data_IF_499992138872
#
_entry.id   IF_499992138872
#
_cell.length_a   1.000
_cell.length_b   1.000
_cell.length_c   1.000
_cell.angle_alpha   90.00
_cell.angle_beta   90.00
_cell.angle_gamma   90.00
#
_symmetry.space_group_name_H-M   'P 1'
#
loop_
_entity.id
_entity.type
_entity.pdbx_description
1 polymer ?
#
# COMPACT_ATOMS: atom_id res chain seq x y z
N UNK A 1 -8.43 -44.92 8.01
CA UNK A 1 -9.49 -43.77 7.52
C UNK A 1 -10.09 -42.92 8.09
N UNK A 2 -9.54 -41.67 8.35
CA UNK A 2 -9.69 -40.91 9.49
C UNK A 2 -10.95 -40.17 9.00
N UNK A 3 -12.02 -39.69 9.88
CA UNK A 3 -13.38 -38.55 9.48
C UNK A 3 -12.68 -37.62 9.70
N UNK A 4 -12.85 -37.27 7.94
CA UNK A 4 -12.81 -35.91 7.45
C UNK A 4 -14.20 -35.04 8.04
N UNK A 5 -13.59 -33.94 9.20
CA UNK A 5 -14.29 -33.66 10.21
C UNK A 5 -14.80 -32.33 8.86
N UNK A 6 -16.19 -32.19 8.84
CA UNK A 6 -17.25 -31.60 7.84
C UNK A 6 -17.18 -30.03 8.60
N UNK A 7 -15.97 -28.88 7.96
CA UNK A 7 -15.79 -27.71 8.89
C UNK A 7 -16.59 -27.22 7.31
N UNK A 8 -18.16 -26.45 8.20
CA UNK A 8 -19.12 -25.71 7.29
C UNK A 8 -18.19 -24.30 6.91
N UNK A 9 -18.73 -24.30 5.16
CA UNK A 9 -18.75 -22.77 4.87
C UNK A 9 -18.49 -21.32 5.27
N UNK A 10 -16.94 -21.18 6.41
CA UNK A 10 -16.76 -20.10 7.09
C UNK A 10 -15.28 -19.64 6.37
N UNK A 11 -14.96 -19.70 5.38
CA UNK A 11 -14.18 -19.32 4.86
C UNK A 11 -13.99 -17.46 4.21
N UNK A 12 -12.94 -16.98 4.37
CA UNK A 12 -13.59 -15.31 3.92
C UNK A 12 -13.40 -15.64 2.21
N UNK A 13 -14.56 -14.47 1.93
CA UNK A 13 -14.79 -14.45 0.53
C UNK A 13 -13.84 -13.08 -0.20
N UNK A 14 -14.06 -13.15 -1.72
CA UNK A 14 -12.96 -12.14 -2.38
C UNK A 14 -12.63 -10.81 -1.45
N UNK A 15 -13.67 -10.34 -1.05
CA UNK A 15 -13.75 -9.33 -0.87
C UNK A 15 -13.04 -8.69 0.67
N UNK A 16 -13.41 -9.24 1.56
CA UNK A 16 -12.89 -9.22 2.68
C UNK A 16 -11.49 -10.04 2.85
N UNK A 17 -10.73 -11.15 2.45
CA UNK A 17 -9.80 -11.77 2.56
C UNK A 17 -8.77 -11.48 1.75
N UNK A 18 -8.86 -10.59 0.47
CA UNK A 18 -7.97 -10.87 -0.85
C UNK A 18 -8.08 -9.27 -0.78
N UNK A 19 -9.05 -8.75 -1.79
CA UNK A 19 -9.23 -7.23 -2.06
C UNK A 19 -8.79 -5.86 -1.07
N UNK A 20 -9.86 -6.34 0.50
CA UNK A 20 -9.31 -5.33 1.76
C UNK A 20 -7.98 -5.37 2.30
N UNK A 21 -7.43 -6.23 2.37
CA UNK A 21 -6.36 -6.39 2.97
C UNK A 21 -5.78 -5.37 2.18
N UNK A 22 -5.66 -6.00 0.78
CA UNK A 22 -4.46 -5.79 -0.42
C UNK A 22 -4.72 -4.34 -0.38
N UNK A 23 -5.40 -3.59 -1.19
CA UNK A 23 -5.78 -1.87 -1.13
C UNK A 23 -5.71 -1.39 0.36
N UNK A 24 -5.33 -1.72 1.15
CA UNK A 24 -5.29 -0.75 1.98
C UNK A 24 -3.55 -0.91 2.24
N UNK A 25 -3.18 -1.67 2.59
CA UNK A 25 -1.66 -1.96 2.21
C UNK A 25 -1.07 -1.10 0.92
N UNK A 26 -1.83 -1.24 0.40
CA UNK A 26 -1.07 -0.73 -1.42
C UNK A 26 -1.62 1.04 -0.71
N UNK A 27 -2.55 1.28 -0.70
CA UNK A 27 -3.52 2.66 -0.36
C UNK A 27 -2.43 3.43 1.12
N UNK A 28 -1.13 3.33 1.25
CA UNK A 28 -0.45 3.33 2.84
C UNK A 28 0.14 4.95 2.77
N UNK A 29 0.66 4.63 3.87
CA UNK A 29 2.06 6.38 3.69
C UNK A 29 2.27 6.47 2.97
N UNK A 30 2.86 6.23 1.64
CA UNK A 30 3.19 6.58 0.46
C UNK A 30 2.44 7.59 -0.21
N UNK A 31 1.41 7.05 -0.20
CA UNK A 31 -0.16 8.18 -0.70
C UNK A 31 -0.29 9.12 -0.78
N UNK A 32 -0.15 8.83 1.07
CA UNK A 32 -0.39 10.66 1.90
C UNK A 32 1.14 11.64 2.42
N UNK A 33 1.48 10.78 2.19
CA UNK A 33 2.93 11.66 3.02
C UNK A 33 3.91 11.59 2.01
N UNK A 34 4.22 10.95 0.80
CA UNK A 34 5.10 10.80 -0.10
C UNK A 34 5.16 11.20 -1.62
N UNK A 35 3.47 10.86 -2.02
CA UNK A 35 3.41 10.84 -3.30
C UNK A 35 3.04 12.33 -3.77
N UNK A 36 2.44 13.56 -2.85
CA UNK A 36 2.58 15.04 -3.04
C UNK A 36 4.59 15.01 -3.44
N UNK A 37 5.16 15.04 -2.62
CA UNK A 37 6.81 15.14 -2.52
C UNK A 37 7.51 14.62 -3.83
N UNK A 38 6.77 13.21 -4.10
CA UNK A 38 7.35 12.95 -5.45
C UNK A 38 6.92 13.30 -6.69
N UNK A 39 5.77 14.40 -6.80
CA UNK A 39 5.06 15.02 -7.78
C UNK A 39 6.27 16.44 -7.73
N UNK A 40 6.26 17.04 -6.72
CA UNK A 40 6.64 18.68 -6.62
C UNK A 40 8.46 18.38 -7.02
N UNK A 41 9.01 17.28 -6.55
CA UNK A 41 10.21 17.30 -7.36
C UNK A 41 10.85 16.18 -8.54
N UNK A 42 9.70 15.39 -8.90
CA UNK A 42 9.99 14.67 -10.17
C UNK A 42 8.93 15.39 -11.07
N UNK A 43 8.16 16.21 -11.21
CA UNK A 43 6.95 17.14 -11.90
C UNK A 43 6.32 15.46 -12.03
N UNK A 44 4.84 16.08 -13.05
CA UNK A 44 3.74 15.02 -13.17
C UNK A 44 4.21 14.24 -14.59
N UNK A 45 5.31 14.47 -15.31
CA UNK A 45 5.28 13.69 -16.54
C UNK A 45 5.94 12.46 -15.79
N UNK A 46 7.19 12.49 -15.61
CA UNK A 46 8.10 11.48 -14.72
C UNK A 46 7.53 10.71 -13.33
N UNK A 47 6.71 11.76 -12.54
CA UNK A 47 6.00 10.63 -11.67
C UNK A 47 4.92 9.72 -11.68
N UNK A 48 3.97 10.07 -13.23
CA UNK A 48 3.37 8.75 -14.33
C UNK A 48 4.52 7.78 -14.59
N UNK A 49 5.40 8.26 -15.51
CA UNK A 49 6.47 7.00 -15.54
C UNK A 49 7.09 6.16 -14.50
N UNK A 50 7.14 6.61 -13.59
CA UNK A 50 7.65 6.28 -11.70
C UNK A 50 6.38 5.08 -11.97
N UNK A 51 5.18 5.63 -11.46
CA UNK A 51 3.61 4.92 -10.82
C UNK A 51 3.71 3.59 -12.62
N UNK A 52 3.65 4.15 -13.61
CA UNK A 52 3.47 3.09 -14.63
C UNK A 52 4.68 1.70 -14.74
N UNK A 53 5.81 2.05 -14.54
CA UNK A 53 6.71 1.42 -14.15
C UNK A 53 6.64 0.56 -12.78
N UNK A 54 6.47 1.13 -11.58
CA UNK A 54 6.18 -0.34 -10.92
C UNK A 54 4.85 -0.91 -10.78
N UNK A 55 4.23 -0.54 -11.56
CA UNK A 55 2.46 -0.92 -11.99
C UNK A 55 2.37 -2.41 -12.55
N UNK A 56 3.36 -1.45 -13.93
CA UNK A 56 3.97 -2.71 -14.61
C UNK A 56 4.11 -4.02 -13.94
N UNK A 57 5.19 -3.58 -13.10
CA UNK A 57 5.97 -5.16 -12.10
C UNK A 57 5.13 -5.37 -11.02
N UNK A 58 4.29 -4.80 -10.53
CA UNK A 58 3.35 -5.48 -9.86
C UNK A 58 2.04 -6.12 -10.54
N UNK A 59 1.52 -5.84 -11.68
CA UNK A 59 0.95 -6.47 -12.61
C UNK A 59 1.13 -7.95 -13.27
N UNK A 60 2.61 -7.89 -13.63
CA UNK A 60 3.31 -9.11 -13.71
C UNK A 60 3.14 -10.09 -13.01
N UNK A 61 3.64 -9.60 -11.56
CA UNK A 61 3.89 -10.50 -10.43
C UNK A 61 2.09 -11.06 -9.97
N UNK A 62 1.28 -10.34 -10.37
CA UNK A 62 -0.25 -10.83 -10.41
C UNK A 62 -0.46 -11.99 -10.97
N UNK A 63 -0.11 -11.54 -12.79
CA UNK A 63 -0.25 -12.56 -13.29
C UNK A 63 0.17 -13.72 -12.96
N UNK A 64 1.69 -14.19 -12.61
CA UNK A 64 2.14 -15.45 -12.19
C UNK A 64 1.78 -15.59 -10.74
N UNK A 65 1.17 -14.96 -10.13
CA UNK A 65 0.47 -15.28 -8.55
C UNK A 65 -0.57 -15.91 -9.23
N UNK A 66 -1.56 -15.75 -10.26
CA UNK A 66 -2.94 -15.87 -10.83
C UNK A 66 -2.66 -17.09 -11.08
N UNK A 67 -1.85 -17.58 -12.19
CA UNK A 67 -1.13 -18.90 -12.77
C UNK A 67 -1.30 -19.72 -11.27
N UNK A 68 -0.16 -19.72 -10.44
CA UNK A 68 0.58 -20.25 -9.28
C UNK A 68 -0.87 -20.64 -8.88
N UNK A 69 -1.98 -19.54 -8.29
CA UNK A 69 -2.83 -20.16 -7.59
C UNK A 69 -4.24 -20.96 -7.92
N UNK A 70 -4.70 -20.86 -9.57
CA UNK A 70 -5.38 -21.57 -10.46
C UNK A 70 -4.86 -23.03 -10.71
N UNK A 71 -3.90 -22.94 -10.47
CA UNK A 71 -2.64 -24.51 -11.12
C UNK A 71 -2.65 -25.15 -10.24
N UNK A 72 -2.70 -25.11 -8.47
CA UNK A 72 -2.38 -26.02 -7.85
C UNK A 72 -3.95 -25.47 -6.74
N UNK A 73 -4.02 -26.99 -5.70
CA UNK A 73 -4.89 -26.93 -4.55
C UNK A 73 -4.15 -26.05 -3.54
N UNK A 74 -4.07 -24.52 -3.85
CA UNK A 74 -4.01 -23.63 -2.39
C UNK A 74 -4.63 -24.27 -1.22
N UNK A 75 -3.89 -24.24 -0.13
CA UNK A 75 -4.33 -24.74 1.62
C UNK A 75 -3.67 -23.46 2.37
N UNK A 76 -3.67 -24.03 3.44
CA UNK A 76 -2.72 -22.90 4.24
C UNK A 76 -1.69 -22.83 4.78
N UNK A 77 -1.07 -21.50 4.48
CA UNK A 77 0.29 -21.84 4.52
C UNK A 77 0.64 -20.46 3.50
N UNK A 78 -0.40 -19.57 3.25
CA UNK A 78 0.50 -18.36 2.23
C UNK A 78 0.87 -18.19 1.30
N UNK A 79 1.82 -17.55 1.14
CA UNK A 79 2.46 -17.13 -0.33
C UNK A 79 3.79 -18.03 -0.06
N UNK A 80 4.62 -18.58 1.35
CA UNK A 80 5.87 -19.10 1.43
C UNK A 80 4.73 -20.62 0.52
N UNK A 81 3.87 -21.34 1.05
CA UNK A 81 3.09 -23.03 0.86
C UNK A 81 3.32 -22.58 -0.63
N UNK A 82 2.57 -21.36 -1.60
CA UNK A 82 2.02 -21.35 -2.84
C UNK A 82 3.20 -21.39 -3.74
N UNK A 83 4.55 -21.40 -3.06
CA UNK A 83 5.71 -20.76 -4.03
C UNK A 83 6.37 -21.98 -3.56
N UNK A 84 7.06 -22.63 -2.76
CA UNK A 84 7.40 -23.57 -2.12
C UNK A 84 6.88 -25.05 -2.92
N UNK A 85 5.53 -25.19 -3.53
CA UNK A 85 5.12 -26.45 -4.09
C UNK A 85 4.88 -26.24 -6.03
N UNK A 86 5.34 -24.63 -5.88
CA UNK A 86 4.96 -24.63 -7.22
C UNK A 86 6.69 -24.21 -7.95
N UNK A 87 7.45 -24.07 -7.66
CA UNK A 87 8.50 -23.84 -7.41
C UNK A 87 9.76 -24.57 -7.24
N UNK A 88 9.54 -25.41 -6.28
CA UNK A 88 10.29 -25.89 -4.98
C UNK A 88 11.11 -25.60 -3.85
N UNK A 89 11.34 -26.43 -2.99
CA UNK A 89 12.01 -25.85 -1.87
C UNK A 89 12.75 -24.63 -1.39
N UNK A 90 14.05 -25.22 -2.10
CA UNK A 90 15.15 -24.14 -2.48
C UNK A 90 14.48 -22.98 -2.68
N UNK A 91 13.72 -22.51 -3.90
CA UNK A 91 12.90 -21.34 -4.18
C UNK A 91 12.67 -20.76 -3.38
N UNK A 92 11.47 -21.75 -2.71
CA UNK A 92 10.70 -21.14 -1.93
C UNK A 92 11.34 -20.86 -0.33
N UNK A 93 12.39 -21.39 -0.27
CA UNK A 93 13.38 -21.10 1.49
C UNK A 93 14.04 -19.60 1.01
N UNK A 94 14.77 -19.38 0.04
CA UNK A 94 15.53 -18.44 -0.41
C UNK A 94 14.05 -17.23 -0.81
N UNK A 95 13.39 -17.02 -1.36
CA UNK A 95 11.95 -16.26 -1.90
C UNK A 95 11.83 -16.35 0.04
N UNK A 96 11.28 -16.77 0.19
CA UNK A 96 10.21 -16.88 2.17
C UNK A 96 11.16 -16.12 2.93
N UNK A 97 12.71 -15.95 2.51
CA UNK A 97 13.41 -15.42 4.22
C UNK A 97 13.52 -13.99 3.33
N UNK A 98 13.58 -13.86 2.06
CA UNK A 98 13.55 -12.27 1.42
C UNK A 98 11.99 -11.89 2.14
N UNK A 99 11.00 -12.24 1.62
CA UNK A 99 9.55 -11.92 1.48
C UNK A 99 9.61 -11.43 3.76
N UNK A 100 10.16 -11.98 4.15
CA UNK A 100 9.80 -12.18 5.89
C UNK A 100 10.55 -10.71 6.18
N UNK A 101 11.92 -10.81 5.69
CA UNK A 101 12.45 -9.51 5.80
C UNK A 101 12.36 -8.31 5.49
N UNK A 102 11.04 -8.52 3.81
CA UNK A 102 10.39 -7.67 3.70
C UNK A 102 9.69 -6.96 4.45
N UNK A 103 8.67 -7.76 4.92
CA UNK A 103 7.32 -7.27 6.12
C UNK A 103 7.96 -7.00 7.10
N UNK A 104 9.06 -7.89 7.65
CA UNK A 104 9.30 -6.91 8.67
C UNK A 104 9.75 -5.84 8.55
N UNK A 105 10.37 -5.00 7.99
CA UNK A 105 11.13 -3.98 7.44
C UNK A 105 10.16 -2.98 7.38
N UNK A 106 8.98 -3.65 6.74
CA UNK A 106 7.50 -2.68 6.18
C UNK A 106 7.15 -2.10 7.31
N UNK A 107 6.85 -3.38 8.48
CA UNK A 107 5.81 -3.03 9.79
C UNK A 107 6.81 -2.08 10.17
N UNK A 108 8.11 -1.76 10.15
CA UNK A 108 8.90 -0.49 11.39
C UNK A 108 8.56 0.69 10.24
N UNK A 109 8.09 0.76 9.01
CA UNK A 109 8.01 1.54 7.81
C UNK A 109 6.86 2.51 8.20
N UNK A 110 6.02 1.54 8.23
CA UNK A 110 4.41 1.75 8.38
C UNK A 110 4.31 2.40 9.64
N UNK A 111 4.91 2.25 10.76
CA UNK A 111 5.01 2.36 12.04
C UNK A 111 5.88 3.64 12.48
N UNK A 112 6.62 3.76 11.53
CA UNK A 112 7.51 5.25 11.30
C UNK A 112 6.82 6.41 10.50
N UNK A 113 6.27 6.39 9.90
CA UNK A 113 5.45 7.01 8.86
C UNK A 113 4.11 7.15 9.92
N UNK A 114 3.80 6.50 10.81
CA UNK A 114 2.43 7.15 12.19
C UNK A 114 3.34 7.68 12.86
N UNK A 115 4.36 7.53 13.41
CA UNK A 115 5.32 8.47 14.39
C UNK A 115 5.26 9.84 13.75
N UNK A 116 6.14 10.28 12.46
CA UNK A 116 5.69 11.30 11.48
C UNK A 116 4.79 12.12 12.14
N UNK A 117 3.43 11.72 11.34
CA UNK A 117 1.95 12.13 11.48
C UNK A 117 1.48 12.59 13.17
N UNK A 118 1.89 11.76 13.57
CA UNK A 118 1.46 11.68 15.45
C UNK A 118 2.46 12.70 16.08
N UNK A 119 3.62 12.93 15.79
CA UNK A 119 4.45 13.94 16.07
C UNK A 119 4.03 15.12 15.70
N UNK A 120 3.74 15.40 14.35
CA UNK A 120 3.46 16.01 13.58
C UNK A 120 1.93 16.89 13.90
N UNK A 121 1.21 16.59 14.52
CA UNK A 121 -0.10 16.67 15.61
C UNK A 121 0.15 17.28 16.99
N UNK A 122 1.01 16.55 17.47
CA UNK A 122 1.81 17.29 18.89
C UNK A 122 1.89 18.33 19.07
N UNK A 123 3.07 18.56 17.70
CA UNK A 123 3.60 19.81 17.41
C UNK A 123 4.72 20.33 19.17
N UNK A 124 5.42 19.30 19.52
CA UNK A 124 6.40 19.23 20.55
C UNK A 124 7.81 18.84 20.37
N UNK A 125 8.77 19.93 20.37
CA UNK A 125 10.45 19.68 20.26
C UNK A 125 10.72 18.66 20.84
N UNK A 126 10.22 17.23 21.44
CA UNK A 126 11.07 15.82 21.64
C UNK A 126 11.36 15.52 20.55
N UNK A 127 13.29 15.02 21.28
CA UNK A 127 13.78 14.62 20.05
C UNK A 127 13.12 12.62 19.80
N UNK A 128 13.79 12.49 19.15
CA UNK A 128 13.20 10.67 18.19
C UNK A 128 11.37 10.45 18.83
N UNK A 129 11.18 11.88 18.76
CA UNK A 129 9.51 11.72 19.01
C UNK A 129 8.93 10.68 17.87
N UNK A 130 8.88 10.85 16.71
CA UNK A 130 8.80 9.57 15.57
C UNK A 130 8.76 8.13 16.02
N UNK A 131 9.73 8.21 16.26
CA UNK A 131 10.66 6.60 16.38
C UNK A 131 9.85 6.49 17.87
N UNK A 132 9.72 7.16 19.28
CA UNK A 132 9.38 6.55 19.94
C UNK A 132 7.87 6.25 19.80
N UNK A 133 6.86 6.94 19.00
CA UNK A 133 5.58 6.37 18.59
C UNK A 133 5.79 5.27 17.60
N UNK A 134 6.58 5.03 16.79
CA UNK A 134 6.61 3.96 16.33
C UNK A 134 6.95 2.45 17.20
N UNK A 135 7.76 2.65 18.04
CA UNK A 135 8.18 1.48 18.77
C UNK A 135 6.91 1.51 19.95
N UNK A 136 6.17 2.11 20.06
CA UNK A 136 5.01 1.95 20.84
C UNK A 136 4.15 1.23 20.40
N UNK A 137 3.48 1.64 18.89
CA UNK A 137 3.16 1.20 18.21
C UNK A 137 3.28 -0.06 17.67
N UNK A 138 4.70 -0.42 17.30
CA UNK A 138 4.82 -2.03 17.08
C UNK A 138 4.55 -2.78 17.99
N UNK A 139 5.07 -2.36 19.57
CA UNK A 139 4.74 -3.05 20.56
C UNK A 139 3.25 -3.32 20.71
N UNK A 140 2.18 -2.43 21.06
CA UNK A 140 0.61 -2.38 20.53
C UNK A 140 0.35 -3.58 19.59
N UNK A 141 0.85 -3.43 18.80
CA UNK A 141 0.49 -4.51 16.95
C UNK A 141 1.17 -5.50 17.39
N UNK A 142 2.38 -5.60 17.93
CA UNK A 142 2.35 -7.47 19.06
C UNK A 142 1.54 -7.94 19.47
N UNK A 143 1.10 -7.13 20.65
CA UNK A 143 0.38 -7.47 21.86
C UNK A 143 -0.90 -8.11 21.37
N UNK A 144 -1.42 -6.83 20.35
CA UNK A 144 -2.65 -7.41 19.48
C UNK A 144 -2.95 -8.62 18.77
N UNK A 145 -1.78 -9.00 18.03
CA UNK A 145 -1.46 -9.95 17.40
C UNK A 145 -1.17 -11.18 17.82
N UNK A 146 -1.20 -11.21 19.55
CA UNK A 146 -0.95 -12.25 20.61
C UNK A 146 -2.23 -12.34 20.47
N UNK A 147 -3.23 -12.01 20.72
CA UNK A 147 -5.04 -11.34 21.61
C UNK A 147 -5.33 -12.41 20.51
N UNK A 148 -5.28 -12.05 18.48
CA UNK A 148 -6.18 -12.87 17.73
C UNK A 148 -5.79 -12.47 16.35
N UNK A 149 -6.48 -12.91 15.56
CA UNK A 149 -6.09 -12.32 14.19
C UNK A 149 -7.30 -11.83 13.69
N UNK A 150 -8.68 -12.77 14.46
CA UNK A 150 -10.16 -12.59 14.24
C UNK A 150 -10.35 -10.97 14.17
N UNK A 151 -10.01 -10.32 15.41
CA UNK A 151 -9.78 -8.95 15.62
C UNK A 151 -9.09 -8.18 14.40
N UNK A 152 -8.19 -8.13 14.02
CA UNK A 152 -7.55 -7.31 12.90
C UNK A 152 -8.46 -7.06 11.84
N UNK A 153 -8.85 -8.48 11.18
CA UNK A 153 -10.00 -8.88 10.21
C UNK A 153 -10.95 -7.75 10.41
N UNK A 154 -11.67 -7.05 11.82
CA UNK A 154 -13.14 -6.59 11.75
C UNK A 154 -12.20 -5.20 11.57
N UNK A 155 -11.08 -4.65 12.42
CA UNK A 155 -10.54 -3.35 12.31
C UNK A 155 -10.15 -2.98 10.78
N UNK A 156 -9.98 -3.81 10.00
CA UNK A 156 -9.70 -3.19 8.83
C UNK A 156 -10.65 -2.74 8.15
N UNK A 157 -12.08 -2.50 7.80
CA UNK A 157 -13.57 -2.45 8.15
C UNK A 157 -13.04 -1.00 8.31
N UNK A 158 -12.87 -0.85 9.53
CA UNK A 158 -13.18 0.64 10.24
C UNK A 158 -11.94 1.54 9.26
N UNK A 159 -10.63 0.82 9.16
CA UNK A 159 -9.63 1.17 8.73
C UNK A 159 -10.13 1.55 7.08
N UNK A 160 -10.89 1.25 6.02
CA UNK A 160 -10.88 0.95 5.02
C UNK A 160 -12.03 2.53 4.85
N UNK A 161 -13.13 2.97 5.89
CA UNK A 161 -14.06 4.02 5.63
C UNK A 161 -13.43 4.97 6.19
N UNK A 162 -12.40 5.09 7.14
CA UNK A 162 -11.40 6.61 7.25
C UNK A 162 -10.58 6.68 6.09
N UNK A 163 -9.91 5.54 4.92
CA UNK A 163 -9.63 5.80 3.75
C UNK A 163 -10.13 6.71 2.50
N UNK A 164 -11.34 5.69 2.67
CA UNK A 164 -12.02 6.59 1.77
C UNK A 164 -12.58 7.77 1.68
N UNK A 165 -13.10 8.13 3.04
CA UNK A 165 -14.02 8.96 3.50
C UNK A 165 -12.34 10.47 4.00
N UNK A 166 -11.02 10.06 3.58
CA UNK A 166 -10.08 10.64 2.94
C UNK A 166 -9.73 10.86 2.10
N UNK A 167 -9.75 10.01 1.34
CA UNK A 167 -9.78 10.26 -0.42
C UNK A 167 -10.57 10.97 -0.61
N UNK A 168 -11.78 11.31 -0.24
CA UNK A 168 -13.30 12.15 -0.56
C UNK A 168 -12.67 13.36 -0.48
N UNK A 169 -12.50 13.39 0.76
CA UNK A 169 -11.74 15.04 1.94
C UNK A 169 -10.63 15.04 0.05
N UNK A 170 -9.74 14.47 0.29
CA UNK A 170 -8.75 15.21 -0.83
C UNK A 170 -9.49 15.22 -1.83
N UNK A 171 -9.70 14.72 -2.61
CA UNK A 171 -10.64 15.25 -3.90
C UNK A 171 -11.45 16.26 -3.93
N UNK A 172 -12.14 16.80 -3.04
CA UNK A 172 -13.01 18.23 -2.50
C UNK A 172 -12.38 18.80 -2.73
N UNK A 173 -11.04 19.34 -1.76
CA UNK A 173 -10.46 19.92 -1.80
C UNK A 173 -9.54 20.64 -2.82
N UNK A 174 -8.89 19.20 -3.32
CA UNK A 174 -8.15 19.46 -5.06
C UNK A 174 -8.92 20.02 -6.23
N UNK A 175 -10.27 19.56 -6.11
CA UNK A 175 -10.92 19.88 -7.61
C UNK A 175 -11.11 21.42 -6.86
N UNK A 176 -11.68 21.89 -5.82
CA UNK A 176 -11.56 23.21 -5.50
C UNK A 176 -10.89 24.04 -5.40
N UNK A 177 -9.12 23.57 -5.56
CA UNK A 177 -7.91 24.07 -5.82
C UNK A 177 -7.22 23.94 -7.29
N UNK A 178 -7.99 23.55 -7.96
CA UNK A 178 -7.42 23.02 -9.40
C UNK A 178 -7.66 24.32 -10.10
N UNK A 179 -6.54 24.00 -10.63
CA UNK A 179 -5.54 25.15 -11.53
C UNK A 179 -5.22 24.73 -13.61
N UNK A 180 -5.50 24.84 -14.29
CA UNK A 180 -4.61 24.57 -15.32
C UNK A 180 -3.64 24.87 -15.68
N UNK A 181 -3.08 25.85 -15.15
CA UNK A 181 -1.94 26.72 -15.90
C UNK A 181 -1.02 25.93 -14.59
N UNK A 182 -1.20 25.54 -13.18
CA UNK A 182 -0.54 24.96 -12.70
C UNK A 182 0.10 23.56 -13.09
N UNK A 183 -1.29 23.28 -13.41
CA UNK A 183 -0.96 21.83 -14.10
C UNK A 183 0.31 21.79 -15.44
N UNK A 184 0.07 22.50 -15.71
CA UNK A 184 0.93 23.18 -17.01
C UNK A 184 2.53 22.78 -16.87
N UNK A 185 2.41 24.09 -15.58
CA UNK A 185 3.99 24.57 -15.13
C UNK A 185 4.61 23.66 -14.03
N UNK A 186 3.45 21.99 -13.67
CA UNK A 186 4.35 21.13 -12.29
C UNK A 186 4.06 19.71 -13.76
N UNK A 187 4.06 19.52 -15.00
CA UNK A 187 4.48 18.99 -15.87
C UNK A 187 6.00 18.51 -15.79
N UNK A 188 6.74 19.42 -15.81
CA UNK A 188 8.53 19.05 -15.32
C UNK A 188 8.63 19.39 -13.98
N UNK A 189 9.63 18.51 -13.92
CA UNK A 189 10.51 19.03 -12.97
C UNK A 189 10.81 20.33 -11.90
N UNK A 190 10.40 21.21 -11.14
CA UNK A 190 10.77 21.93 -10.41
C UNK A 190 12.52 22.32 -10.53
N UNK A 191 13.27 21.50 -9.98
CA UNK A 191 14.45 21.32 -9.95
C UNK A 191 15.05 20.15 -10.74
N UNK A 192 15.71 20.80 -12.16
CA UNK A 192 15.97 19.55 -13.06
C UNK A 192 17.26 19.28 -12.93
N UNK A 193 18.02 19.55 -11.99
CA UNK A 193 19.44 19.85 -11.78
C UNK A 193 19.78 18.50 -11.01
N UNK A 194 19.22 18.38 -9.60
CA UNK A 194 19.09 17.43 -8.85
C UNK A 194 18.67 16.39 -8.85
N UNK A 195 17.82 15.80 -9.81
CA UNK A 195 16.18 14.95 -10.45
C UNK A 195 17.14 13.70 -9.96
N UNK A 196 17.15 12.50 -9.48
CA UNK A 196 17.91 10.73 -9.72
C UNK A 196 16.36 10.50 -9.91
N UNK A 197 15.98 9.89 -10.80
CA UNK A 197 14.79 8.92 -11.42
C UNK A 197 14.76 8.01 -10.13
N UNK A 198 15.90 7.19 -10.11
CA UNK A 198 16.00 5.67 -9.27
C UNK A 198 15.24 5.76 -8.11
N UNK A 199 16.02 7.28 -7.16
CA UNK A 199 15.69 7.61 -6.51
C UNK A 199 13.91 8.02 -5.62
N UNK A 200 13.18 8.37 -6.93
CA UNK A 200 12.03 8.51 -6.51
C UNK A 200 11.47 7.36 -6.95
N UNK A 201 12.11 6.54 -8.04
CA UNK A 201 11.19 5.28 -8.09
C UNK A 201 11.11 4.26 -6.63
N UNK A 202 12.53 4.48 -6.07
CA UNK A 202 13.07 3.87 -4.81
C UNK A 202 12.14 4.02 -3.70
N UNK A 203 11.61 5.47 -3.63
CA UNK A 203 10.73 6.13 -2.43
C UNK A 203 9.54 5.61 -2.70
N UNK A 204 9.13 5.63 -3.72
CA UNK A 204 7.21 5.25 -4.52
C UNK A 204 7.08 4.06 -4.79
N UNK A 205 8.31 2.64 -4.87
CA UNK A 205 8.22 1.53 -5.16
C UNK A 205 7.07 0.64 -3.90
N UNK A 206 7.57 0.88 -2.92
CA UNK A 206 6.86 0.41 -1.31
C UNK A 206 5.20 0.48 -1.54
N UNK A 207 4.91 1.46 -2.00
CA UNK A 207 3.29 1.69 -2.42
C UNK A 207 2.62 0.85 -3.62
N UNK A 208 3.31 0.06 -4.10
CA UNK A 208 2.35 -1.21 -4.96
C UNK A 208 3.17 -2.37 -4.27
N UNK A 209 4.10 -2.68 -3.69
CA UNK A 209 3.82 -3.84 -3.35
C UNK A 209 2.97 -4.45 -2.27
N UNK A 210 1.99 -4.25 -1.59
CA UNK A 210 0.91 -4.43 -0.50
C UNK A 210 -0.19 -5.52 -1.21
N UNK A 211 0.08 -5.89 -2.31
CA UNK A 211 -0.80 -6.97 -2.88
C UNK A 211 -0.77 -8.08 -2.42
N UNK A 212 0.58 -8.43 -1.68
CA UNK A 212 0.92 -9.83 -0.75
C UNK A 212 -0.04 -10.08 0.49
N UNK A 213 -0.45 -9.05 0.57
CA UNK A 213 -1.19 -9.53 2.14
C UNK A 213 -2.10 -10.35 1.87
N UNK A 214 -3.23 -10.09 0.89
CA UNK A 214 -4.44 -10.70 0.49
C UNK A 214 -3.76 -12.10 0.16
N UNK A 215 -2.51 -12.66 -0.22
CA UNK A 215 -1.95 -13.93 -0.68
C UNK A 215 -1.88 -14.71 0.91
N UNK A 216 -1.16 -13.89 1.83
CA UNK A 216 -1.00 -14.42 3.09
C UNK A 216 -2.13 -14.72 3.70
N UNK A 217 -3.60 -14.40 3.67
CA UNK A 217 -4.57 -15.11 4.14
C UNK A 217 -5.44 -16.05 3.34
N UNK A 218 -4.33 -16.40 2.04
CA UNK A 218 -5.27 -17.59 1.38
C UNK A 218 -5.11 -18.97 2.17
N UNK A 219 -4.85 -19.38 3.15
CA UNK A 219 -5.67 -20.46 4.17
C UNK A 219 -6.69 -19.91 4.61
N UNK A 220 -7.10 -19.33 4.41
CA UNK A 220 -8.68 -18.55 5.44
C UNK A 220 -9.97 -18.31 4.25
N UNK A 221 -9.26 -18.48 3.19
CA UNK A 221 -10.35 -17.85 2.31
C UNK A 221 -11.07 -19.56 1.46
N UNK A 222 -12.30 -18.93 1.36
CA UNK A 222 -13.35 -20.27 1.19
C UNK A 222 -12.73 -20.59 -0.37
N UNK A 223 -12.95 -19.80 -0.93
CA UNK A 223 -12.30 -20.41 -2.60
C UNK A 223 -11.08 -19.59 -3.28
N UNK A 224 -9.69 -20.27 -2.47
CA UNK A 224 -8.39 -19.26 -3.32
C UNK A 224 -8.26 -19.23 -4.38
N UNK A 225 -8.57 -20.46 -5.18
CA UNK A 225 -7.98 -20.21 -6.08
C UNK A 225 -8.90 -19.07 -7.35
N UNK A 226 -10.30 -18.66 -7.06
CA UNK A 226 -11.13 -18.01 -7.67
C UNK A 226 -10.88 -16.63 -6.92
N UNK A 227 -10.80 -16.28 -6.00
CA UNK A 227 -10.62 -15.13 -4.89
C UNK A 227 -9.29 -14.50 -5.02
N UNK A 228 -7.85 -15.01 -5.14
CA UNK A 228 -6.53 -14.58 -5.59
C UNK A 228 -6.59 -13.61 -6.51
N UNK A 229 -6.52 -14.36 -7.86
CA UNK A 229 -6.60 -13.87 -8.72
C UNK A 229 -7.93 -12.46 -8.87
N UNK A 230 -9.06 -12.81 -8.49
CA UNK A 230 -9.63 -11.48 -8.78
C UNK A 230 -9.57 -10.32 -8.04
N UNK A 231 -9.15 -10.38 -6.43
CA UNK A 231 -9.02 -9.84 -5.68
C UNK A 231 -7.90 -9.11 -5.83
N UNK A 232 -6.63 -9.71 -6.54
CA UNK A 232 -5.53 -8.85 -6.40
C UNK A 232 -6.01 -8.14 -7.64
N UNK A 233 -5.72 -8.50 -8.67
CA UNK A 233 -5.94 -7.82 -10.10
C UNK A 233 -7.12 -6.46 -9.93
N UNK A 234 -8.52 -6.70 -8.73
CA UNK A 234 -9.25 -5.45 -8.50
C UNK A 234 -7.91 -4.71 -7.90
N UNK A 235 -7.55 -5.40 -6.62
CA UNK A 235 -7.10 -4.58 -5.74
C UNK A 235 -5.71 -3.38 -6.58
N UNK A 236 -5.22 -4.23 -7.36
CA UNK A 236 -3.98 -3.22 -8.01
C UNK A 236 -4.94 -2.67 -9.27
N UNK A 237 -5.75 -3.18 -9.97
CA UNK A 237 -6.13 -2.40 -10.76
C UNK A 237 -6.55 -0.64 -10.20
N UNK A 238 -7.51 -0.94 -9.21
CA UNK A 238 -8.05 0.42 -8.36
C UNK A 238 -6.72 1.15 -7.76
N UNK A 239 -5.90 0.31 -6.86
CA UNK A 239 -4.90 1.32 -7.13
C UNK A 239 -4.36 1.91 -7.95
N UNK A 240 -3.93 1.70 -9.24
CA UNK A 240 -3.08 2.46 -10.14
C UNK A 240 -4.17 3.37 -10.45
N UNK A 241 -5.32 3.85 -10.58
CA UNK A 241 -6.49 4.57 -10.92
C UNK A 241 -6.42 5.69 -9.84
N UNK A 242 -6.19 5.24 -8.29
CA UNK A 242 -6.31 5.96 -7.33
C UNK A 242 -4.66 7.07 -7.41
N UNK A 243 -3.80 6.26 -7.55
CA UNK A 243 -2.37 6.78 -7.47
C UNK A 243 -2.38 8.07 -8.58
N UNK A 244 -3.33 7.17 -10.19
CA UNK A 244 -2.71 8.20 -11.54
C UNK A 244 -3.37 9.62 -10.90
N UNK A 245 -4.72 9.38 -10.27
CA UNK A 245 -5.62 10.57 -10.25
C UNK A 245 -5.55 11.70 -9.07
N UNK A 246 -4.63 11.10 -8.18
CA UNK A 246 -4.33 11.74 -6.94
C UNK A 246 -2.58 12.84 -7.54
N UNK A 247 -2.00 11.98 -7.93
CA UNK A 247 -0.70 12.67 -8.66
C UNK A 247 -1.08 13.59 -9.79
N UNK A 248 -2.33 13.31 -10.47
CA UNK A 248 -2.57 14.85 -11.18
C UNK A 248 -3.20 15.95 -10.77
N UNK A 249 -3.85 15.22 -9.49
CA UNK A 249 -4.59 16.53 -8.72
C UNK A 249 -3.58 17.13 -7.71
N UNK A 250 -2.81 16.72 -7.55
CA UNK A 250 -1.64 17.48 -6.61
C UNK A 250 -1.19 18.31 -7.29
N UNK A 251 -0.99 17.93 -8.71
CA UNK A 251 -0.14 18.65 -9.68
C UNK A 251 -1.10 20.07 -10.27
N UNK A 252 -2.61 19.76 -10.31
CA UNK A 252 -3.37 20.51 -10.88
C UNK A 252 -3.53 21.82 -9.41
N UNK A 253 -3.48 21.42 -8.29
CA UNK A 253 -3.95 22.26 -7.38
C UNK A 253 -2.76 22.71 -6.37
N UNK A 254 -1.57 22.12 -6.15
CA UNK A 254 -0.89 22.77 -4.94
C UNK A 254 0.76 23.45 -5.87
N UNK A 255 1.83 24.27 -6.10
CA UNK A 255 2.78 24.36 -6.67
C UNK A 255 3.72 23.41 -6.51
N UNK A 256 4.44 23.43 -7.12
CA UNK A 256 5.86 22.55 -7.23
C UNK A 256 6.89 22.66 -5.91
N UNK A 257 6.93 23.71 -5.61
CA UNK A 257 8.04 24.15 -4.70
C UNK A 257 7.64 23.67 -3.46
N UNK A 258 6.14 23.66 -2.84
CA UNK A 258 5.35 23.15 -1.86
C UNK A 258 5.35 22.13 -1.82
N UNK A 259 4.80 21.30 -2.92
CA UNK A 259 4.88 20.15 -3.02
C UNK A 259 6.58 19.35 -2.70
N UNK A 260 7.58 19.60 -3.45
CA UNK A 260 8.81 19.34 -3.34
C UNK A 260 9.46 19.28 -1.72
N UNK A 261 8.74 20.16 -0.47
CA UNK A 261 9.43 20.61 0.31
C UNK A 261 8.75 19.76 1.95
N UNK A 262 7.37 19.60 1.46
CA UNK A 262 5.97 19.28 2.77
C UNK A 262 5.49 18.15 2.61
N UNK A 263 6.00 17.13 3.20
CA UNK A 263 5.39 15.66 2.93
C UNK A 263 4.08 15.92 3.83
N UNK A 264 3.44 16.64 4.28
CA UNK A 264 1.87 17.06 4.97
C UNK A 264 1.02 17.78 3.54
N UNK A 265 0.95 17.25 2.49
CA UNK A 265 1.05 17.92 1.32
C UNK A 265 -0.56 17.49 1.10
N UNK A 266 -0.72 16.53 1.43
CA UNK A 266 -2.48 16.20 1.25
C UNK A 266 -2.77 16.43 2.26
N UNK A 267 -2.87 17.15 3.57
CA UNK A 267 -3.66 17.33 4.66
C UNK A 267 -4.20 18.99 4.20
N UNK A 268 -2.94 19.61 3.62
CA UNK A 268 -3.02 21.22 3.17
C UNK A 268 -4.44 21.30 1.59
N UNK A 269 -4.29 19.83 0.90
CA UNK A 269 -4.93 20.10 -0.39
C UNK A 269 -6.22 19.55 0.22
N UNK A 270 -6.14 18.81 0.98
CA UNK A 270 -7.67 18.28 1.80
C UNK A 270 -8.72 19.22 2.12
N UNK A 271 -10.39 18.78 1.93
CA UNK A 271 -10.91 19.95 2.53
C UNK A 271 -11.47 20.19 3.74
N UNK A 272 -11.19 18.68 4.35
CA UNK A 272 -11.16 18.66 5.81
C UNK A 272 -10.24 17.67 6.25
N UNK A 273 -9.36 18.36 7.29
CA UNK A 273 -7.90 18.25 7.36
C UNK A 273 -7.80 16.35 8.37
#
# INVERSE_FOLDING_TARGET
MAKDSTHGQNGLGTFAGVFTPSILTILGIILFLRLGYVVGNSGLALTLAIIGLANIISVLTSFSLSAIATNIKVKKGGDYYLISRTLGVEFGGAIGIVLFLAQSVSIGFYCLGLGEVVSAIINQPIPFLPQIIAASATLFLFLLAWVGADLATRFQFGVMVFLILSLISFYLGGFSLWNNQLLEQNWLPYNRLDFDFWIFFALFFPAVTGFTQGVSMSGELSNPSKSLPLGTFLAVGISICVYISIAIVFAASTPAELLATDYASMKKTAHWP
#
